data_IF_386467430753
#
_entry.id   IF_386467430753
#
_cell.length_a   1.000
_cell.length_b   1.000
_cell.length_c   1.000
_cell.angle_alpha   90.00
_cell.angle_beta   90.00
_cell.angle_gamma   90.00
#
_symmetry.space_group_name_H-M   'P 1'
#
loop_
_entity.id
_entity.type
_entity.pdbx_description
1 polymer ?
#
# COMPACT_ATOMS: atom_id res chain seq x y z
N UNK A 1 2.56 -41.13 34.53
CA UNK A 1 3.46 -41.49 34.46
C UNK A 1 4.32 -39.97 34.78
N UNK A 2 4.25 -39.14 35.86
CA UNK A 2 4.67 -37.54 35.98
C UNK A 2 5.63 -37.18 35.17
N UNK A 3 5.68 -36.41 34.78
CA UNK A 3 6.61 -35.16 34.05
C UNK A 3 6.25 -33.96 34.46
N UNK A 4 7.17 -33.70 35.67
CA UNK A 4 7.48 -32.27 36.13
C UNK A 4 8.51 -31.43 35.05
N UNK A 5 8.04 -30.49 34.47
CA UNK A 5 9.35 -29.93 34.01
C UNK A 5 9.69 -28.57 34.77
N UNK A 6 10.43 -29.38 35.49
CA UNK A 6 11.42 -28.01 36.57
C UNK A 6 11.48 -26.64 35.63
N UNK A 7 11.31 -25.48 36.38
CA UNK A 7 11.29 -24.47 35.84
C UNK A 7 12.55 -24.31 36.53
N UNK A 8 13.63 -23.76 35.70
CA UNK A 8 15.15 -23.64 36.09
C UNK A 8 15.00 -22.29 36.97
N UNK A 9 16.29 -22.20 38.46
CA UNK A 9 16.27 -21.37 39.22
C UNK A 9 16.80 -20.09 38.72
N UNK A 10 17.67 -20.17 37.40
CA UNK A 10 17.41 -18.75 36.72
C UNK A 10 15.93 -18.47 36.04
N UNK A 11 14.94 -18.84 35.73
CA UNK A 11 13.87 -18.32 35.30
C UNK A 11 12.81 -17.93 36.25
N UNK A 12 13.03 -18.77 37.45
CA UNK A 12 12.22 -18.26 38.25
C UNK A 12 12.35 -16.71 39.13
N UNK A 13 13.80 -16.72 39.31
CA UNK A 13 14.38 -15.23 39.68
C UNK A 13 14.40 -14.26 38.10
N UNK A 14 14.20 -14.55 37.22
CA UNK A 14 13.68 -13.70 35.92
C UNK A 14 13.09 -13.17 35.96
N UNK A 15 11.45 -14.50 36.61
CA UNK A 15 9.93 -13.99 37.06
C UNK A 15 10.08 -13.00 38.63
N UNK A 16 10.46 -13.04 39.16
CA UNK A 16 10.59 -12.31 40.47
C UNK A 16 10.94 -11.28 40.48
N UNK A 17 12.20 -11.35 39.62
CA UNK A 17 12.95 -9.61 39.13
C UNK A 17 11.66 -8.92 38.15
N UNK A 18 10.87 -9.21 37.19
CA UNK A 18 9.99 -8.69 36.27
C UNK A 18 8.89 -8.58 37.36
N UNK A 19 8.43 -8.94 37.92
CA UNK A 19 7.47 -8.89 39.12
C UNK A 19 7.72 -7.79 40.08
N UNK A 20 8.72 -7.67 40.48
CA UNK A 20 9.56 -6.49 41.58
C UNK A 20 9.74 -5.21 40.31
N UNK A 21 9.88 -5.15 39.40
CA UNK A 21 9.84 -4.28 38.34
C UNK A 21 8.52 -3.62 38.49
N UNK A 22 7.77 -4.56 38.33
CA UNK A 22 6.30 -4.45 37.93
C UNK A 22 5.37 -3.39 39.13
N UNK A 23 6.22 -4.26 40.26
CA UNK A 23 5.59 -3.39 41.48
C UNK A 23 6.03 -2.19 41.75
N UNK A 24 7.48 -1.41 41.28
CA UNK A 24 8.39 -0.48 41.54
C UNK A 24 7.71 0.32 40.53
N UNK A 25 7.01 0.21 39.10
CA UNK A 25 6.53 0.87 38.06
C UNK A 25 4.75 1.67 39.06
N UNK A 26 4.54 0.68 39.35
CA UNK A 26 3.13 0.72 39.96
C UNK A 26 2.63 1.42 41.15
N UNK A 27 4.42 1.17 41.80
CA UNK A 27 4.50 1.98 43.09
C UNK A 27 4.61 3.45 42.66
N UNK A 28 5.79 3.95 41.54
CA UNK A 28 5.88 5.33 41.52
C UNK A 28 4.54 6.00 40.70
N UNK A 29 3.80 4.82 39.75
CA UNK A 29 2.76 5.36 39.10
C UNK A 29 1.82 6.04 40.29
N UNK A 30 1.69 5.34 41.66
CA UNK A 30 0.92 5.22 42.50
C UNK A 30 1.08 6.26 43.52
N UNK A 31 2.28 6.65 43.35
CA UNK A 31 3.34 8.36 44.14
C UNK A 31 2.92 9.02 42.96
N UNK A 32 2.84 8.76 42.09
CA UNK A 32 2.78 10.57 40.89
C UNK A 32 1.25 10.84 40.64
N UNK A 33 0.64 9.55 40.87
CA UNK A 33 -0.97 10.03 41.38
C UNK A 33 -1.24 10.36 42.36
N UNK A 34 -0.58 10.05 43.68
CA UNK A 34 -0.79 10.85 44.67
C UNK A 34 -0.43 11.48 45.08
N UNK A 35 0.92 12.05 44.38
CA UNK A 35 1.50 13.68 44.53
C UNK A 35 0.52 14.20 43.70
N UNK A 36 0.02 14.30 42.45
CA UNK A 36 -0.99 14.99 41.48
C UNK A 36 -2.23 14.99 42.42
N UNK A 37 -2.59 14.29 43.17
CA UNK A 37 -3.86 14.28 43.92
C UNK A 37 -3.21 15.25 45.51
N UNK A 38 -2.35 14.97 45.77
CA UNK A 38 -1.88 15.83 46.94
C UNK A 38 -1.76 17.25 46.64
N UNK A 39 -1.07 17.84 45.05
CA UNK A 39 -0.65 18.40 44.92
C UNK A 39 -2.11 19.54 44.48
N UNK A 40 -3.21 18.42 44.25
CA UNK A 40 -4.87 19.31 43.97
C UNK A 40 -5.27 20.17 44.94
N UNK A 41 -5.34 21.40 44.61
CA UNK A 41 -5.61 22.79 46.13
C UNK A 41 -7.06 21.74 46.54
N UNK A 42 -7.25 22.00 47.69
CA UNK A 42 -8.35 21.07 48.16
C UNK A 42 -9.26 22.36 49.23
N UNK A 43 -8.73 23.92 48.58
CA UNK A 43 -10.10 25.04 48.69
C UNK A 43 -10.92 24.49 47.72
N UNK A 44 -11.96 24.62 47.99
CA UNK A 44 -13.20 24.87 47.31
C UNK A 44 -13.20 26.51 47.34
N UNK A 45 -12.40 26.94 46.83
CA UNK A 45 -12.55 28.43 46.17
C UNK A 45 -13.37 27.54 44.83
N UNK A 46 -14.33 27.90 44.33
CA UNK A 46 -15.10 28.00 42.68
C UNK A 46 -13.94 29.56 42.50
N UNK A 47 -12.68 28.61 42.05
CA UNK A 47 -12.12 29.39 41.09
C UNK A 47 -13.12 30.06 39.80
N UNK A 48 -13.84 30.74 39.46
CA UNK A 48 -14.56 31.52 38.74
C UNK A 48 -13.44 31.66 37.79
N UNK A 49 -13.45 30.39 37.09
CA UNK A 49 -12.52 30.31 35.65
C UNK A 49 -12.34 31.04 34.65
N UNK A 50 -11.27 32.39 34.60
CA UNK A 50 -12.13 33.58 34.04
C UNK A 50 -12.35 33.20 32.66
N UNK A 51 -13.31 33.15 32.01
CA UNK A 51 -13.53 32.47 30.91
C UNK A 51 -12.66 33.67 29.96
N UNK A 52 -12.45 34.47 30.32
CA UNK A 52 -11.38 35.39 29.30
C UNK A 52 -10.09 35.23 29.15
N UNK A 53 -9.75 34.76 30.54
CA UNK A 53 -8.08 34.41 30.62
C UNK A 53 -8.13 33.08 29.80
N UNK A 54 -8.94 32.09 30.41
CA UNK A 54 -9.44 30.64 29.62
C UNK A 54 -9.30 30.97 27.84
N UNK A 55 -9.90 31.67 27.56
CA UNK A 55 -10.18 32.37 25.67
C UNK A 55 -8.89 32.58 25.67
N UNK A 56 -8.52 33.56 26.34
CA UNK A 56 -7.19 34.37 25.92
C UNK A 56 -6.40 33.11 25.48
N UNK A 57 -5.24 33.00 26.79
CA UNK A 57 -4.84 31.55 26.62
C UNK A 57 -5.07 30.96 25.38
N UNK A 58 -6.22 30.24 24.95
CA UNK A 58 -6.19 29.55 23.70
C UNK A 58 -6.29 30.05 22.53
N UNK A 59 -6.53 30.83 22.36
CA UNK A 59 -6.19 31.81 21.45
C UNK A 59 -4.74 32.26 21.52
N UNK A 60 -4.24 32.30 21.84
CA UNK A 60 -2.58 32.86 22.12
C UNK A 60 -1.60 31.10 21.51
N UNK A 61 -1.96 29.89 22.52
CA UNK A 61 -1.97 29.07 21.81
C UNK A 61 -2.37 28.41 20.46
N UNK A 62 -3.14 28.45 20.32
CA UNK A 62 -3.63 28.51 19.23
C UNK A 62 -2.96 28.86 17.86
N UNK A 63 -2.40 30.60 17.90
CA UNK A 63 -1.76 31.08 17.20
C UNK A 63 -0.28 30.86 17.19
N UNK A 64 0.43 30.11 18.33
CA UNK A 64 1.31 29.64 18.57
C UNK A 64 1.68 28.04 17.32
N UNK A 65 0.77 27.63 17.56
CA UNK A 65 0.44 26.73 16.70
C UNK A 65 0.73 26.72 15.34
N UNK A 66 -0.37 28.06 14.89
CA UNK A 66 -0.35 28.34 13.55
C UNK A 66 0.84 28.97 13.26
N UNK A 67 1.56 29.40 14.13
CA UNK A 67 2.93 30.39 13.26
C UNK A 67 3.90 28.99 13.60
N UNK A 68 3.94 28.18 13.77
CA UNK A 68 4.72 26.79 14.00
C UNK A 68 4.70 25.65 12.36
N UNK A 69 3.18 26.13 12.00
CA UNK A 69 2.70 25.33 10.60
C UNK A 69 3.96 25.41 9.85
N UNK A 70 4.23 24.06 8.52
CA UNK A 70 5.20 23.96 8.08
C UNK A 70 4.66 25.16 7.02
N UNK A 71 3.42 25.81 6.75
CA UNK A 71 3.00 26.47 5.96
C UNK A 71 2.55 28.07 5.91
N UNK A 72 2.97 28.51 7.73
CA UNK A 72 2.49 29.27 7.84
C UNK A 72 2.88 30.78 7.25
N UNK A 73 4.34 30.51 7.17
CA UNK A 73 4.90 31.62 5.75
C UNK A 73 4.27 31.89 4.87
N UNK A 74 4.14 30.92 3.99
CA UNK A 74 2.84 30.84 2.84
C UNK A 74 1.51 31.71 3.17
N UNK A 75 1.34 31.31 4.43
CA UNK A 75 -0.24 31.06 4.72
C UNK A 75 -0.50 33.06 4.97
N UNK A 76 0.57 33.83 5.57
CA UNK A 76 0.84 34.91 6.16
C UNK A 76 1.46 35.98 4.88
N UNK A 77 1.40 35.10 3.88
CA UNK A 77 2.14 36.14 2.51
C UNK A 77 1.23 35.99 1.38
N UNK A 78 -0.42 34.88 1.81
CA UNK A 78 -1.62 34.83 0.81
C UNK A 78 -1.95 35.82 0.29
N UNK A 79 -1.74 35.93 -1.31
CA UNK A 79 -3.07 36.84 -1.55
C UNK A 79 -4.56 36.81 -1.17
N UNK A 80 -5.48 37.79 -1.51
CA UNK A 80 -6.76 37.85 -0.97
C UNK A 80 -7.78 36.57 -2.10
N UNK A 81 -6.63 36.94 -3.24
CA UNK A 81 -7.53 35.59 -4.17
C UNK A 81 -7.33 33.79 -3.94
N UNK A 82 -6.05 33.58 -2.86
CA UNK A 82 -5.28 32.38 -2.41
C UNK A 82 -6.67 32.13 -1.67
N UNK A 83 -6.35 33.10 -0.32
CA UNK A 83 -7.78 33.12 0.66
C UNK A 83 -9.33 33.17 0.50
N UNK A 84 -9.13 33.29 -0.73
CA UNK A 84 -10.98 33.37 -1.47
C UNK A 84 -10.62 31.66 -1.66
N UNK A 85 -9.79 31.35 -2.84
CA UNK A 85 -9.65 29.85 -3.04
C UNK A 85 -9.71 28.84 -1.98
N UNK A 86 -8.53 28.72 -0.89
CA UNK A 86 -8.93 28.04 0.41
C UNK A 86 -9.81 28.10 1.12
N UNK A 87 -10.24 28.91 1.07
CA UNK A 87 -12.38 29.18 1.77
C UNK A 87 -13.28 28.24 1.00
N UNK A 88 -13.21 28.15 -0.80
CA UNK A 88 -13.85 27.28 -1.19
C UNK A 88 -13.44 25.67 -1.21
N UNK A 89 -12.38 25.64 -1.42
CA UNK A 89 -11.60 24.00 -0.70
C UNK A 89 -12.10 23.75 0.56
N UNK A 90 -12.37 24.19 1.40
CA UNK A 90 -12.45 24.09 2.60
C UNK A 90 -14.26 23.92 2.71
N UNK A 91 -15.11 24.51 2.26
CA UNK A 91 -16.48 23.97 1.73
C UNK A 91 -16.61 23.00 1.01
N UNK A 92 -15.75 22.80 0.21
CA UNK A 92 -16.14 21.62 -0.84
C UNK A 92 -15.58 20.07 -0.02
N UNK A 93 -14.97 20.51 0.86
CA UNK A 93 -13.85 19.23 1.61
C UNK A 93 -15.46 18.84 2.80
N UNK A 94 -15.96 19.87 3.37
CA UNK A 94 -17.04 20.25 4.33
C UNK A 94 -18.30 19.11 3.24
N UNK A 95 -18.52 20.10 1.98
CA UNK A 95 -19.50 19.14 1.14
C UNK A 95 -19.11 17.35 0.89
N UNK A 96 -18.04 17.36 0.65
CA UNK A 96 -17.70 15.58 0.59
C UNK A 96 -17.97 14.65 1.53
N UNK A 97 -17.71 15.50 2.94
CA UNK A 97 -17.59 14.69 4.01
C UNK A 97 -19.45 14.34 4.19
N UNK A 98 -20.20 15.71 4.29
CA UNK A 98 -21.58 15.46 4.46
C UNK A 98 -22.01 14.81 3.09
N UNK A 99 -21.65 14.50 1.72
CA UNK A 99 -22.83 13.88 0.64
C UNK A 99 -21.95 12.63 0.23
N UNK A 100 -20.39 12.24 0.51
CA UNK A 100 -19.71 11.17 0.30
C UNK A 100 -19.57 10.23 1.25
N UNK A 101 -18.68 10.92 2.49
CA UNK A 101 -18.45 9.66 3.52
C UNK A 101 -19.57 9.37 4.43
N UNK A 102 -20.38 10.71 4.33
CA UNK A 102 -21.30 10.45 5.65
C UNK A 102 -21.38 10.83 7.19
N UNK A 103 -21.69 11.51 7.51
CA UNK A 103 -21.68 11.15 9.27
C UNK A 103 -21.29 9.75 9.84
N UNK A 104 -20.07 9.41 10.37
CA UNK A 104 -20.08 8.36 11.28
C UNK A 104 -20.63 7.90 12.13
N UNK A 105 -21.53 6.95 11.95
CA UNK A 105 -22.70 6.77 12.57
C UNK A 105 -22.02 5.18 12.66
N UNK A 106 -22.11 4.36 13.95
CA UNK A 106 -22.27 3.12 14.21
C UNK A 106 -22.75 2.21 13.27
N UNK A 107 -22.91 2.47 12.32
CA UNK A 107 -23.59 1.23 11.57
C UNK A 107 -22.85 0.52 10.27
N UNK A 108 -22.87 -0.88 10.90
CA UNK A 108 -22.09 -1.52 10.20
C UNK A 108 -22.07 -1.94 8.54
N UNK A 109 -21.06 -1.85 8.26
CA UNK A 109 -20.77 -1.71 7.07
C UNK A 109 -20.35 0.13 5.88
N UNK A 110 -20.69 0.83 6.86
CA UNK A 110 -20.41 2.34 6.09
C UNK A 110 -19.26 2.46 6.36
N UNK A 111 -18.76 2.60 4.86
CA UNK A 111 -17.21 3.28 4.59
C UNK A 111 -16.93 4.82 5.23
N UNK A 112 -16.09 4.97 5.69
CA UNK A 112 -15.62 6.23 6.28
C UNK A 112 -13.86 6.89 5.42
N UNK A 113 -13.66 8.22 5.75
CA UNK A 113 -12.55 8.34 5.09
C UNK A 113 -11.16 8.05 5.58
N UNK A 114 -11.21 7.13 7.10
CA UNK A 114 -10.40 6.62 7.62
C UNK A 114 -10.18 5.24 7.23
N UNK A 115 -10.48 4.65 6.49
CA UNK A 115 -10.77 2.76 6.14
C UNK A 115 -9.86 2.96 4.73
N UNK A 116 -9.88 1.71 4.53
CA UNK A 116 -8.58 0.94 3.86
C UNK A 116 -9.22 2.05 1.95
N UNK A 117 -7.66 2.32 1.34
CA UNK A 117 -7.63 2.18 0.39
C UNK A 117 -8.45 1.71 -0.80
N UNK A 118 -7.92 0.53 -0.97
CA UNK A 118 -8.44 -0.27 -1.91
C UNK A 118 -10.36 -0.28 -1.57
N UNK A 119 -10.84 -0.32 -0.33
CA UNK A 119 -12.27 -0.28 0.31
C UNK A 119 -12.51 1.35 -0.04
N UNK A 120 -12.05 1.89 -0.86
CA UNK A 120 -12.50 3.63 -0.82
C UNK A 120 -11.59 4.24 -1.73
N UNK A 121 -11.19 3.57 -2.86
CA UNK A 121 -10.65 3.96 -3.98
C UNK A 121 -12.22 4.79 -4.97
N UNK A 122 -13.40 4.13 -4.80
CA UNK A 122 -14.64 4.18 -5.97
C UNK A 122 -15.09 5.82 -5.23
N UNK A 123 -15.12 5.86 -3.76
CA UNK A 123 -15.75 7.26 -3.30
C UNK A 123 -14.87 8.25 -3.38
N UNK A 124 -13.47 7.55 -3.15
CA UNK A 124 -12.69 8.91 -3.49
C UNK A 124 -12.58 9.49 -4.88
N UNK A 125 -12.82 8.45 -5.76
CA UNK A 125 -12.97 9.31 -6.80
C UNK A 125 -14.60 10.05 -7.40
N UNK A 126 -15.51 10.02 -6.40
CA UNK A 126 -16.44 10.60 -6.39
C UNK A 126 -16.86 12.27 -5.44
N UNK A 127 -15.48 12.14 -5.05
CA UNK A 127 -15.66 13.44 -4.54
C UNK A 127 -15.01 14.83 -5.45
N UNK A 128 -15.56 15.88 -4.73
CA UNK A 128 -15.17 16.91 -6.00
C UNK A 128 -13.91 17.43 -5.21
N UNK A 129 -13.69 17.25 -4.08
CA UNK A 129 -11.76 17.30 -3.34
C UNK A 129 -10.73 16.52 -4.46
N UNK A 130 -11.37 15.72 -4.74
CA UNK A 130 -10.13 14.82 -5.63
C UNK A 130 -10.40 15.03 -7.11
N UNK A 131 -11.43 15.77 -7.83
CA UNK A 131 -11.53 16.69 -9.09
C UNK A 131 -10.59 18.03 -8.70
N UNK A 132 -10.42 18.68 -7.81
CA UNK A 132 -9.77 19.60 -7.93
C UNK A 132 -8.20 19.37 -7.98
N UNK A 133 -8.04 18.52 -6.90
CA UNK A 133 -6.50 17.90 -6.84
C UNK A 133 -5.87 16.95 -7.93
N UNK A 134 -6.83 16.55 -8.87
CA UNK A 134 -6.31 15.97 -10.21
C UNK A 134 -5.80 17.56 -11.04
N UNK A 135 -6.50 18.68 -10.90
CA UNK A 135 -6.05 19.74 -12.14
C UNK A 135 -4.99 20.49 -10.71
N UNK A 136 -4.57 19.99 -9.31
CA UNK A 136 -3.66 21.37 -9.12
C UNK A 136 -2.00 20.66 -9.41
N UNK A 137 -1.46 21.90 -9.52
CA UNK A 137 0.17 21.63 -10.03
C UNK A 137 0.63 21.19 -9.35
N UNK A 138 1.27 19.69 -9.02
CA UNK A 138 1.75 19.02 -7.53
C UNK A 138 3.24 19.25 -7.59
N UNK A 139 4.03 20.03 -8.77
CA UNK A 139 5.03 19.94 -8.64
C UNK A 139 6.13 19.00 -8.71
N UNK A 140 6.48 18.33 -8.01
CA UNK A 140 7.78 17.23 -8.33
C UNK A 140 7.08 15.58 -7.50
N UNK A 141 7.21 14.54 -8.81
CA UNK A 141 7.09 13.34 -7.92
C UNK A 141 8.19 12.52 -7.64
N UNK A 142 8.58 12.45 -6.43
CA UNK A 142 10.06 12.38 -5.95
C UNK A 142 10.16 10.99 -5.50
N UNK A 143 9.75 10.14 -5.78
CA UNK A 143 9.40 9.19 -5.03
C UNK A 143 8.75 7.63 -5.66
N UNK A 144 8.96 7.38 -7.05
CA UNK A 144 8.10 6.48 -7.79
C UNK A 144 9.30 5.43 -8.51
N UNK A 145 8.27 3.93 -8.28
CA UNK A 145 9.04 2.69 -9.03
C UNK A 145 8.59 2.81 -10.66
N UNK A 146 9.36 2.59 -11.37
CA UNK A 146 9.27 2.14 -13.22
C UNK A 146 8.20 1.52 -13.34
N UNK A 147 8.85 0.67 -12.60
CA UNK A 147 7.43 -0.89 -13.21
C UNK A 147 6.40 -0.79 -12.41
N UNK A 148 5.69 -0.21 -11.68
CA UNK A 148 4.33 0.30 -11.30
C UNK A 148 3.59 1.36 -11.27
N UNK A 149 4.40 2.31 -12.42
CA UNK A 149 3.67 3.80 -12.64
C UNK A 149 2.03 3.31 -13.47
N UNK A 150 2.60 1.81 -14.38
CA UNK A 150 1.23 1.96 -14.99
C UNK A 150 0.94 0.62 -14.81
N UNK A 151 -0.72 0.38 -14.94
CA UNK A 151 -1.42 -0.99 -15.01
C UNK A 151 -0.22 -1.92 -15.48
N UNK A 152 -0.67 -3.62 -15.02
CA UNK A 152 0.33 -4.60 -16.12
C UNK A 152 -0.05 -4.94 -17.44
N UNK A 153 -1.58 -4.63 -17.49
CA UNK A 153 -2.05 -5.36 -18.28
C UNK A 153 -1.66 -4.03 -19.68
N UNK A 154 -0.86 -3.05 -19.60
CA UNK A 154 -0.34 -2.17 -20.43
C UNK A 154 0.30 -3.03 -21.30
N UNK A 155 1.41 -3.47 -20.53
CA UNK A 155 2.88 -4.05 -20.71
C UNK A 155 2.41 -5.48 -21.56
N UNK A 156 1.65 -6.16 -21.30
CA UNK A 156 0.94 -7.42 -21.71
C UNK A 156 0.64 -7.15 -23.06
N UNK A 157 -0.37 -5.78 -22.90
CA UNK A 157 -0.86 -5.48 -23.79
C UNK A 157 0.38 -5.17 -25.32
N UNK A 158 1.32 -5.16 -24.64
CA UNK A 158 2.48 -4.25 -25.57
C UNK A 158 3.18 -5.52 -26.21
N UNK A 159 3.53 -6.60 -25.46
CA UNK A 159 4.36 -7.95 -26.15
C UNK A 159 3.31 -9.18 -26.41
N UNK A 160 2.11 -8.90 -26.12
CA UNK A 160 1.15 -10.55 -26.56
C UNK A 160 1.08 -10.71 -27.76
N UNK A 161 1.81 -9.70 -28.80
CA UNK A 161 1.50 -10.48 -30.16
C UNK A 161 2.86 -10.67 -30.74
N UNK A 162 3.75 -10.76 -29.79
CA UNK A 162 5.37 -10.85 -30.04
C UNK A 162 5.33 -12.69 -30.25
N UNK A 163 6.12 -13.03 -31.36
CA UNK A 163 6.35 -14.57 -31.54
C UNK A 163 7.62 -14.70 -30.35
N UNK A 164 8.23 -14.26 -30.12
CA UNK A 164 9.53 -14.02 -28.89
C UNK A 164 8.99 -13.79 -27.34
N UNK A 165 7.82 -13.81 -27.18
CA UNK A 165 7.30 -13.60 -25.40
C UNK A 165 6.99 -14.91 -25.25
N UNK A 166 7.36 -15.30 -23.81
CA UNK A 166 7.38 -16.78 -23.22
C UNK A 166 6.59 -16.55 -21.88
N UNK A 167 5.96 -17.35 -21.35
CA UNK A 167 5.09 -17.78 -19.89
C UNK A 167 5.46 -18.90 -19.15
N UNK A 168 5.87 -18.58 -17.82
CA UNK A 168 5.82 -19.94 -17.13
C UNK A 168 4.88 -19.55 -15.81
N UNK A 169 5.08 -20.94 -15.28
CA UNK A 169 4.30 -20.69 -14.16
C UNK A 169 5.24 -21.68 -12.26
N UNK A 170 5.26 -21.62 -11.67
CA UNK A 170 5.44 -22.40 -10.30
C UNK A 170 4.87 -23.46 -10.38
N UNK A 171 3.78 -23.55 -10.95
CA UNK A 171 2.40 -25.01 -10.82
C UNK A 171 1.84 -24.83 -12.22
N UNK A 172 1.54 -26.46 -12.56
CA UNK A 172 0.76 -26.45 -13.37
C UNK A 172 -0.86 -25.79 -13.34
N UNK A 173 -1.08 -25.10 -14.44
CA UNK A 173 -1.99 -24.57 -14.50
C UNK A 173 -3.72 -25.13 -14.60
N UNK A 174 -3.56 -26.26 -13.99
CA UNK A 174 -4.78 -27.29 -14.72
C UNK A 174 -5.96 -26.98 -13.76
N UNK A 175 -5.78 -26.12 -12.52
CA UNK A 175 -7.05 -26.63 -11.37
C UNK A 175 -6.78 -25.02 -11.11
N UNK A 176 -8.14 -24.46 -10.55
CA UNK A 176 -8.04 -22.66 -9.89
C UNK A 176 -7.68 -22.91 -9.05
N UNK A 177 -6.96 -24.01 -8.23
CA UNK A 177 -6.12 -23.56 -6.53
C UNK A 177 -5.16 -23.34 -7.34
N UNK A 178 -4.30 -24.28 -8.21
CA UNK A 178 -2.89 -24.04 -8.72
C UNK A 178 -2.90 -22.22 -9.62
N UNK A 179 -4.09 -22.27 -10.08
CA UNK A 179 -3.97 -20.69 -10.47
C UNK A 179 -4.02 -19.96 -9.36
N UNK A 180 -4.35 -19.72 -8.32
CA UNK A 180 -4.08 -18.86 -7.36
C UNK A 180 -3.45 -18.85 -6.95
N UNK A 181 -2.64 -19.89 -6.42
CA UNK A 181 -1.15 -20.15 -5.37
C UNK A 181 0.40 -19.87 -6.66
N UNK A 182 0.10 -20.16 -7.90
CA UNK A 182 1.02 -20.12 -8.90
C UNK A 182 1.38 -18.58 -9.21
N UNK A 183 3.09 -18.59 -8.92
CA UNK A 183 3.48 -17.21 -9.48
C UNK A 183 3.78 -17.25 -11.28
N UNK A 184 3.04 -16.80 -12.13
CA UNK A 184 3.50 -15.99 -13.36
C UNK A 184 4.90 -15.20 -13.39
N UNK A 185 5.14 -15.42 -14.65
CA UNK A 185 6.17 -14.57 -15.47
C UNK A 185 6.45 -14.74 -16.80
N UNK A 186 6.62 -13.39 -17.31
CA UNK A 186 6.43 -13.20 -18.71
C UNK A 186 7.86 -12.55 -19.03
N UNK A 187 8.74 -13.22 -20.10
CA UNK A 187 9.94 -12.46 -20.47
C UNK A 187 9.83 -12.78 -22.06
N UNK A 188 10.50 -11.52 -22.46
CA UNK A 188 10.55 -11.56 -24.00
C UNK A 188 12.46 -12.02 -24.63
N UNK A 189 12.51 -13.48 -25.12
CA UNK A 189 13.10 -14.15 -25.13
C UNK A 189 14.23 -14.79 -26.61
N UNK A 190 14.85 -14.85 -27.07
CA UNK A 190 15.25 -15.98 -28.02
C UNK A 190 14.41 -17.79 -27.77
N UNK A 191 14.15 -18.24 -29.01
CA UNK A 191 14.00 -19.94 -28.34
C UNK A 191 15.37 -20.53 -27.80
N UNK A 192 16.68 -20.07 -27.93
CA UNK A 192 17.78 -20.68 -27.21
C UNK A 192 17.90 -20.38 -26.10
N UNK A 193 17.36 -18.90 -25.31
CA UNK A 193 17.23 -18.57 -24.08
C UNK A 193 16.09 -19.18 -23.10
N UNK A 194 14.91 -19.65 -23.66
CA UNK A 194 13.76 -20.31 -23.54
C UNK A 194 14.06 -22.13 -23.46
N UNK A 195 15.14 -22.51 -23.97
CA UNK A 195 15.04 -23.88 -23.81
C UNK A 195 16.65 -24.21 -23.23
N UNK A 196 17.26 -23.10 -22.77
CA UNK A 196 18.84 -23.17 -22.52
C UNK A 196 18.57 -22.50 -20.66
N UNK A 197 18.78 -23.35 -19.78
CA UNK A 197 18.33 -23.51 -18.37
C UNK A 197 19.57 -23.41 -17.17
N UNK A 198 20.51 -23.08 -16.52
CA UNK A 198 21.73 -23.37 -15.51
C UNK A 198 20.48 -24.14 -14.86
N UNK A 199 21.31 -25.35 -13.98
CA UNK A 199 21.34 -25.91 -13.57
C UNK A 199 21.86 -25.22 -11.68
N UNK A 200 21.93 -25.98 -10.54
CA UNK A 200 22.19 -24.87 -9.34
C UNK A 200 23.58 -25.02 -9.43
N UNK A 201 24.29 -25.90 -10.17
CA UNK A 201 25.89 -26.08 -10.30
C UNK A 201 26.14 -24.74 -11.34
N UNK A 202 25.10 -24.01 -12.03
CA UNK A 202 25.83 -23.03 -12.96
C UNK A 202 25.95 -23.70 -14.90
N UNK A 203 25.61 -24.74 -14.73
CA UNK A 203 26.06 -25.60 -15.97
C UNK A 203 24.63 -25.48 -16.86
N UNK A 204 24.52 -25.34 -18.62
CA UNK A 204 23.93 -24.94 -18.86
C UNK A 204 23.40 -26.57 -19.45
N UNK A 205 21.93 -26.36 -19.61
CA UNK A 205 20.93 -27.39 -20.43
C UNK A 205 19.91 -27.30 -21.23
N UNK A 206 19.84 -28.10 -22.26
CA UNK A 206 19.16 -28.21 -22.81
C UNK A 206 17.61 -28.75 -22.67
N UNK A 207 16.64 -27.83 -22.36
CA UNK A 207 15.12 -28.76 -21.86
C UNK A 207 14.15 -28.31 -23.04
N UNK A 208 13.31 -28.49 -23.31
CA UNK A 208 12.19 -28.90 -23.90
C UNK A 208 11.07 -28.29 -23.19
N UNK A 209 10.80 -26.78 -23.88
CA UNK A 209 9.55 -26.22 -23.70
C UNK A 209 8.28 -26.76 -22.99
N UNK A 210 7.86 -26.21 -22.14
CA UNK A 210 6.89 -26.72 -21.75
C UNK A 210 5.52 -26.43 -21.69
N UNK A 211 4.66 -26.58 -21.48
CA UNK A 211 2.72 -26.22 -21.42
C UNK A 211 2.39 -26.28 -20.29
N UNK A 212 1.54 -24.93 -19.61
CA UNK A 212 1.07 -24.38 -18.53
C UNK A 212 0.39 -25.38 -17.93
N UNK A 213 -0.63 -25.81 -19.02
CA UNK A 213 -1.79 -26.64 -18.87
C UNK A 213 -1.83 -28.16 -18.86
N UNK A 214 -0.60 -28.65 -18.92
CA UNK A 214 0.02 -30.29 -18.93
C UNK A 214 0.07 -30.58 -17.25
N UNK A 215 -0.47 -31.48 -16.89
CA UNK A 215 -0.37 -32.37 -15.60
C UNK A 215 0.98 -32.46 -15.10
N UNK A 216 1.99 -33.08 -15.33
CA UNK A 216 3.08 -33.11 -15.66
C UNK A 216 3.90 -31.96 -15.79
N UNK A 217 3.50 -30.83 -16.12
CA UNK A 217 4.15 -29.72 -16.34
C UNK A 217 5.08 -29.46 -15.60
N UNK A 218 6.54 -29.45 -15.87
CA UNK A 218 7.70 -29.11 -14.81
C UNK A 218 7.06 -27.75 -14.89
N UNK A 219 7.99 -27.40 -12.91
CA UNK A 219 7.87 -25.95 -12.89
C UNK A 219 8.90 -25.51 -13.24
N UNK A 220 8.34 -23.76 -13.59
CA UNK A 220 8.86 -22.63 -14.29
C UNK A 220 9.68 -23.13 -15.75
N UNK A 221 9.59 -24.25 -16.36
CA UNK A 221 8.99 -24.15 -17.89
C UNK A 221 8.70 -23.33 -18.63
N UNK A 222 9.30 -22.66 -19.58
CA UNK A 222 8.86 -21.50 -20.97
C UNK A 222 8.17 -22.41 -21.24
N UNK A 223 6.93 -21.56 -22.04
CA UNK A 223 6.00 -21.85 -22.80
C UNK A 223 5.50 -20.66 -23.92
N UNK A 224 5.62 -21.10 -24.95
CA UNK A 224 5.06 -20.00 -25.98
C UNK A 224 3.74 -19.20 -25.30
N UNK A 225 4.05 -17.71 -25.35
CA UNK A 225 2.71 -17.01 -25.02
C UNK A 225 1.60 -17.04 -26.53
N UNK A 226 2.08 -17.22 -27.37
CA UNK A 226 1.02 -17.28 -28.36
C UNK A 226 0.28 -19.08 -28.24
N UNK A 227 1.09 -20.18 -27.81
CA UNK A 227 0.17 -21.18 -27.70
C UNK A 227 -0.76 -20.87 -26.35
N UNK A 228 0.04 -20.23 -25.24
CA UNK A 228 -0.82 -19.93 -23.75
C UNK A 228 -2.27 -18.98 -24.47
N UNK A 229 -2.26 -18.26 -25.29
CA UNK A 229 -3.42 -17.49 -25.87
C UNK A 229 -4.80 -18.39 -26.46
N UNK A 230 -4.11 -19.58 -26.60
CA UNK A 230 -5.24 -20.34 -27.60
C UNK A 230 -5.50 -21.50 -26.81
N UNK A 231 -4.77 -21.81 -25.58
CA UNK A 231 -5.47 -23.17 -24.52
C UNK A 231 -6.02 -22.08 -23.22
N UNK A 232 -5.71 -20.73 -23.14
CA UNK A 232 -5.91 -20.11 -21.90
C UNK A 232 -7.18 -20.14 -21.66
N UNK A 233 -7.98 -20.85 -20.87
CA UNK A 233 -9.67 -20.79 -20.62
C UNK A 233 -9.66 -20.74 -19.40
N UNK A 234 -9.96 -19.63 -18.68
CA UNK A 234 -10.64 -18.84 -17.26
C UNK A 234 -11.66 -17.84 -18.04
N UNK A 235 -13.03 -18.08 -18.11
CA UNK A 235 -14.06 -17.26 -18.23
C UNK A 235 -14.68 -16.10 -17.29
N UNK A 236 -13.72 -15.57 -16.53
CA UNK A 236 -13.56 -14.26 -15.43
C UNK A 236 -12.70 -13.55 -15.80
N UNK A 237 -12.81 -12.31 -14.67
CA UNK A 237 -11.76 -11.33 -14.33
C UNK A 237 -10.24 -12.36 -13.95
N UNK A 238 -10.18 -13.13 -13.67
CA UNK A 238 -9.24 -14.33 -13.02
C UNK A 238 -7.75 -13.51 -13.81
N UNK A 239 -7.67 -13.06 -14.83
CA UNK A 239 -6.30 -12.10 -15.56
C UNK A 239 -6.74 -11.22 -14.88
N UNK A 240 -7.32 -10.13 -14.55
CA UNK A 240 -6.95 -8.88 -13.96
C UNK A 240 -6.77 -9.08 -12.40
N UNK A 241 -6.99 -10.74 -11.76
CA UNK A 241 -6.88 -10.76 -10.54
C UNK A 241 -5.74 -10.74 -10.08
N UNK A 242 -4.61 -11.55 -10.83
CA UNK A 242 -3.23 -11.63 -10.43
C UNK A 242 -2.67 -10.36 -10.63
N UNK A 243 -3.13 -9.37 -11.55
CA UNK A 243 -2.28 -7.94 -11.62
C UNK A 243 -2.78 -6.75 -10.36
N UNK A 244 -3.68 -7.03 -9.33
CA UNK A 244 -4.46 -6.21 -8.75
C UNK A 244 -4.62 -6.93 -7.29
N UNK A 245 -3.93 -6.24 -6.04
CA UNK A 245 -4.16 -6.51 -4.96
C UNK A 245 -5.70 -6.16 -4.40
N UNK A 246 -6.64 -7.44 -4.42
CA UNK A 246 -8.00 -7.20 -3.72
C UNK A 246 -7.81 -6.69 -2.44
N UNK A 247 -8.81 -6.26 -1.82
CA UNK A 247 -8.99 -5.59 -0.46
C UNK A 247 -8.77 -6.74 0.23
N UNK A 248 -9.70 -7.68 0.41
CA UNK A 248 -9.37 -8.83 0.65
C UNK A 248 -8.39 -9.78 1.36
N UNK A 249 -7.30 -9.33 0.64
CA UNK A 249 -5.86 -9.59 0.03
C UNK A 249 -4.90 -8.83 0.52
N UNK A 250 -5.41 -7.58 1.18
CA UNK A 250 -4.65 -6.84 1.71
C UNK A 250 -5.13 -6.54 3.14
N UNK A 251 -6.23 -6.58 3.30
CA UNK A 251 -6.76 -6.26 4.66
C UNK A 251 -7.69 -7.54 4.94
N UNK A 252 -7.76 -8.74 4.85
CA UNK A 252 -8.39 -10.27 5.30
C UNK A 252 -7.97 -10.34 6.66
N UNK A 253 -8.98 -10.56 7.62
CA UNK A 253 -8.57 -10.84 9.03
C UNK A 253 -7.35 -11.88 8.97
N UNK A 254 -6.93 -12.34 8.15
CA UNK A 254 -5.78 -13.77 8.69
C UNK A 254 -4.21 -13.14 7.90
N UNK A 255 -4.41 -11.88 7.19
CA UNK A 255 -3.87 -11.25 6.19
C UNK A 255 -2.58 -10.48 7.54
N UNK A 256 -0.85 -10.32 6.91
CA UNK A 256 -0.07 -9.90 7.76
C UNK A 256 0.93 -8.94 6.83
N UNK A 257 1.66 -8.34 7.36
CA UNK A 257 2.83 -7.47 6.73
C UNK A 257 3.40 -8.30 5.62
N UNK A 258 3.81 -9.52 6.29
CA UNK A 258 4.79 -10.28 5.61
C UNK A 258 4.07 -10.68 4.22
N UNK A 259 2.56 -11.64 4.81
CA UNK A 259 1.80 -12.06 3.88
C UNK A 259 1.90 -10.93 2.47
N UNK A 260 1.45 -9.84 2.64
CA UNK A 260 1.04 -8.73 1.84
C UNK A 260 2.41 -8.28 0.90
N UNK A 261 3.63 -8.24 1.64
CA UNK A 261 4.85 -7.94 1.01
C UNK A 261 5.27 -9.40 0.31
N UNK A 262 4.87 -10.36 0.29
CA UNK A 262 5.03 -11.52 -0.58
C UNK A 262 4.24 -11.46 -1.66
N UNK A 263 3.17 -11.54 -1.71
CA UNK A 263 2.26 -10.80 -2.84
C UNK A 263 2.49 -9.46 -3.38
N UNK A 264 3.08 -8.80 -3.11
CA UNK A 264 3.63 -7.15 -3.87
C UNK A 264 4.36 -8.00 -4.84
N UNK A 265 5.81 -8.46 -3.70
CA UNK A 265 6.98 -8.39 -4.93
C UNK A 265 6.43 -9.93 -6.09
N UNK A 266 5.74 -10.73 -5.79
CA UNK A 266 5.20 -11.64 -6.83
C UNK A 266 4.61 -11.35 -7.90
N UNK A 267 3.94 -10.38 -7.30
CA UNK A 267 2.88 -9.12 -8.84
C UNK A 267 4.00 -8.34 -9.77
N UNK A 268 4.85 -7.70 -8.91
CA UNK A 268 6.10 -6.63 -9.49
C UNK A 268 6.72 -7.98 -10.46
N UNK A 269 7.47 -8.68 -9.65
CA UNK A 269 8.26 -9.68 -10.53
C UNK A 269 7.89 -10.07 -11.90
N UNK A 270 6.40 -10.80 -11.76
CA UNK A 270 5.76 -10.86 -12.66
C UNK A 270 6.04 -9.74 -14.24
N UNK A 271 5.89 -8.81 -13.87
CA UNK A 271 5.85 -8.00 -15.24
C UNK A 271 7.66 -7.43 -15.36
N UNK A 272 8.64 -7.68 -14.69
CA UNK A 272 9.86 -7.09 -14.72
C UNK A 272 10.65 -7.54 -16.53
N UNK A 273 10.21 -9.06 -16.81
CA UNK A 273 10.57 -9.83 -18.16
C UNK A 273 10.43 -8.79 -19.14
N UNK A 274 9.06 -7.92 -19.24
CA UNK A 274 8.42 -6.80 -20.27
C UNK A 274 9.63 -6.03 -20.61
N UNK A 275 10.15 -5.88 -19.36
CA UNK A 275 11.01 -4.02 -19.48
C UNK A 275 12.08 -4.24 -20.17
N UNK A 276 12.28 -5.59 -20.48
CA UNK A 276 13.59 -6.13 -21.33
C UNK A 276 13.56 -5.86 -22.64
N UNK A 277 12.15 -5.53 -23.26
CA UNK A 277 11.95 -5.54 -24.56
C UNK A 277 12.13 -3.81 -24.52
N UNK A 278 12.82 -3.73 -25.50
CA UNK A 278 12.90 -2.17 -25.93
C UNK A 278 11.76 -1.67 -26.41
N UNK A 279 10.80 -2.28 -27.14
CA UNK A 279 9.45 -1.08 -28.07
C UNK A 279 8.24 -1.08 -26.74
N UNK A 280 8.32 -2.32 -26.07
CA UNK A 280 7.54 -2.11 -24.68
C UNK A 280 8.06 -1.17 -23.39
N UNK A 281 9.27 -1.04 -23.55
CA UNK A 281 9.76 0.10 -22.44
C UNK A 281 9.65 1.14 -23.29
N UNK A 282 10.09 1.76 -24.20
CA UNK A 282 9.49 3.08 -25.04
C UNK A 282 7.74 3.44 -24.77
N UNK A 283 7.13 2.39 -25.36
CA UNK A 283 6.03 3.06 -25.35
C UNK A 283 5.53 3.28 -23.81
N UNK A 284 6.23 1.75 -22.94
CA UNK A 284 5.69 2.29 -21.39
C UNK A 284 6.05 3.76 -20.80
N UNK A 285 7.35 4.02 -21.25
CA UNK A 285 8.01 5.41 -20.72
C UNK A 285 7.18 6.17 -21.35
N UNK A 286 6.96 6.36 -22.34
CA UNK A 286 6.37 7.40 -22.88
C UNK A 286 4.53 7.59 -21.99
N UNK A 287 4.23 6.40 -21.87
CA UNK A 287 3.34 6.63 -21.06
C UNK A 287 2.63 6.90 -20.15
N UNK A 288 3.88 6.95 -19.14
CA UNK A 288 3.94 6.85 -18.05
C UNK A 288 4.49 8.02 -17.65
N UNK A 289 5.17 9.21 -18.93
CA UNK A 289 5.20 10.71 -18.38
C UNK A 289 3.84 11.47 -18.97
N UNK A 290 3.12 11.09 -20.18
CA UNK A 290 2.00 11.41 -20.22
C UNK A 290 0.87 11.64 -19.28
N UNK A 291 0.98 10.15 -18.46
CA UNK A 291 0.39 10.23 -17.30
C UNK A 291 0.25 11.23 -15.79
N UNK A 292 1.92 11.26 -15.72
CA UNK A 292 2.06 12.63 -15.29
C UNK A 292 2.00 13.78 -15.48
N UNK A 293 1.93 13.88 -17.10
CA UNK A 293 1.34 15.73 -17.18
C UNK A 293 -0.33 15.63 -17.11
N UNK A 294 -1.19 14.01 -16.92
CA UNK A 294 -2.22 14.74 -17.36
C UNK A 294 -2.82 14.78 -16.08
N UNK A 295 -1.66 14.67 -14.79
CA UNK A 295 -2.20 14.72 -13.22
C UNK A 295 -1.41 15.96 -12.79
N UNK A 296 -1.08 16.71 -14.25
CA UNK A 296 -0.12 17.84 -13.62
C UNK A 296 0.51 17.77 -12.69
N UNK A 297 1.79 16.80 -12.99
CA UNK A 297 3.19 16.73 -12.20
C UNK A 297 4.27 17.43 -13.20
N UNK A 298 4.83 18.41 -12.96
CA UNK A 298 5.91 18.66 -13.95
C UNK A 298 7.37 18.31 -13.80
N UNK A 299 7.64 17.32 -12.59
CA UNK A 299 8.60 16.94 -13.02
C UNK A 299 9.32 15.66 -12.08
N UNK A 300 9.55 14.16 -12.32
CA UNK A 300 9.75 13.28 -11.32
C UNK A 300 10.78 12.55 -11.38
N UNK A 301 11.23 11.97 -10.19
CA UNK A 301 12.61 11.08 -10.00
C UNK A 301 12.17 9.49 -10.01
N UNK A 302 12.56 8.75 -10.89
CA UNK A 302 11.99 7.97 -11.21
C UNK A 302 13.47 6.67 -10.47
N UNK A 303 12.67 5.64 -9.87
CA UNK A 303 13.78 4.50 -9.11
C UNK A 303 13.57 3.19 -10.02
#
# INVERSE_FOLDING_TARGET
MKTSKFISNQDANMLLNLYNALLRVLAISYLYLVRIIKDFPRDKQIISYNRDVYKQTLEALQLEEKSRAFDAQLTAASSDIEKTAAEIVQKIRAYDWDNTYGKPLNVTGKRVQGEHFLGNVDLINKTELFKIAKKMPKGAHLHIHFNSCLPAKFLVKQARDIKAMYIRSTLPLTTRQNWIDSRISFMVMTPHEATHVKDSDGNKQSVDLGNVFDEDYVSNRWMPYKQFQRQFFFRDDSGQMKMHISEEEAHGTRQTSRGIWKKFNHRTQMMKGLFAYEFAFRNYTRACIMDFVQDNIQYAEIR
#
